data_IF_626292155998
#
_entry.id   IF_626292155998
#
_cell.length_a   1.000
_cell.length_b   1.000
_cell.length_c   1.000
_cell.angle_alpha   90.00
_cell.angle_beta   90.00
_cell.angle_gamma   90.00
#
_symmetry.space_group_name_H-M   'P 1'
#
loop_
_entity.id
_entity.type
_entity.pdbx_description
1 polymer ?
#
# COMPACT_ATOMS: atom_id res chain seq x y z
N UNK A 1 -1.77 -50.14 -60.99
CA UNK A 1 -3.52 -50.71 -61.02
C UNK A 1 -3.60 -51.51 -59.53
N UNK A 2 -4.23 -51.05 -58.51
CA UNK A 2 -4.26 -51.23 -57.53
C UNK A 2 -4.82 -52.72 -56.72
N UNK A 3 -3.98 -52.83 -56.16
CA UNK A 3 -3.77 -54.63 -55.75
C UNK A 3 -5.00 -55.26 -55.02
N UNK A 4 -5.82 -53.79 -54.30
CA UNK A 4 -7.19 -54.34 -54.12
C UNK A 4 -8.13 -55.13 -55.27
N UNK A 5 -7.86 -54.56 -56.14
CA UNK A 5 -9.13 -54.40 -57.56
C UNK A 5 -8.71 -55.58 -58.26
N UNK A 6 -7.17 -56.42 -58.19
CA UNK A 6 -6.72 -57.56 -59.06
C UNK A 6 -7.39 -58.64 -58.43
N UNK A 7 -7.55 -58.65 -56.77
CA UNK A 7 -7.66 -59.62 -55.60
C UNK A 7 -9.37 -60.20 -55.59
N UNK A 8 -10.13 -58.66 -55.65
CA UNK A 8 -11.59 -58.74 -55.69
C UNK A 8 -11.68 -59.59 -57.32
N UNK A 9 -11.70 -59.36 -58.56
CA UNK A 9 -11.28 -59.69 -59.63
C UNK A 9 -11.24 -61.21 -60.01
N UNK A 10 -9.90 -61.87 -58.92
CA UNK A 10 -9.84 -63.06 -59.22
C UNK A 10 -11.15 -63.85 -57.93
N UNK A 11 -11.10 -63.21 -57.24
CA UNK A 11 -12.48 -64.12 -56.42
C UNK A 11 -13.67 -64.06 -57.52
N UNK A 12 -14.24 -63.54 -58.28
CA UNK A 12 -15.27 -63.41 -59.26
C UNK A 12 -14.92 -64.35 -60.19
N UNK A 13 -13.96 -64.54 -61.30
CA UNK A 13 -13.49 -64.99 -62.11
C UNK A 13 -12.82 -66.35 -61.43
N UNK A 14 -13.95 -67.21 -61.69
CA UNK A 14 -13.91 -68.60 -60.63
C UNK A 14 -13.00 -69.29 -61.47
N UNK A 15 -13.23 -70.19 -62.77
CA UNK A 15 -12.54 -70.16 -63.45
C UNK A 15 -11.04 -70.13 -64.24
N UNK A 16 -11.04 -68.53 -64.23
CA UNK A 16 -9.61 -67.87 -64.23
C UNK A 16 -9.29 -67.72 -65.40
N UNK A 17 -10.75 -67.46 -66.16
CA UNK A 17 -10.70 -67.34 -68.11
C UNK A 17 -10.73 -65.55 -68.30
N UNK A 18 -9.91 -64.88 -67.38
CA UNK A 18 -9.96 -63.69 -67.46
C UNK A 18 -11.30 -62.45 -68.19
N UNK A 19 -12.34 -63.36 -67.84
CA UNK A 19 -13.69 -62.90 -68.39
C UNK A 19 -14.64 -63.36 -67.46
N UNK A 20 -15.25 -62.20 -66.48
CA UNK A 20 -16.63 -62.54 -65.81
C UNK A 20 -18.04 -62.88 -66.18
N UNK A 21 -18.06 -64.00 -66.82
CA UNK A 21 -19.49 -64.51 -67.20
C UNK A 21 -20.72 -64.24 -66.56
N UNK A 22 -21.97 -63.86 -67.01
CA UNK A 22 -22.86 -63.67 -67.19
C UNK A 22 -23.68 -64.02 -65.50
N UNK A 23 -23.36 -65.93 -65.50
CA UNK A 23 -23.67 -66.31 -64.34
C UNK A 23 -22.37 -66.46 -62.89
N UNK A 24 -21.20 -65.87 -63.33
CA UNK A 24 -20.40 -65.14 -62.58
C UNK A 24 -20.62 -63.51 -61.79
N UNK A 25 -20.98 -63.05 -62.41
CA UNK A 25 -21.65 -62.25 -62.43
C UNK A 25 -23.02 -61.98 -61.45
N UNK A 26 -24.14 -62.47 -61.81
CA UNK A 26 -25.13 -63.07 -60.84
C UNK A 26 -24.93 -63.43 -59.72
N UNK A 27 -24.23 -64.22 -59.69
CA UNK A 27 -23.62 -64.60 -58.40
C UNK A 27 -23.13 -63.52 -57.45
N UNK A 28 -22.43 -62.54 -57.50
CA UNK A 28 -21.92 -61.64 -56.90
C UNK A 28 -22.80 -60.35 -57.02
N UNK A 29 -23.61 -60.17 -57.58
CA UNK A 29 -24.43 -59.23 -58.11
C UNK A 29 -25.80 -58.91 -56.54
N UNK A 30 -25.76 -59.63 -56.18
CA UNK A 30 -26.72 -59.81 -54.87
C UNK A 30 -25.85 -59.12 -53.99
N UNK A 31 -24.98 -59.27 -53.87
CA UNK A 31 -23.49 -58.80 -52.91
C UNK A 31 -23.05 -57.52 -53.04
N UNK A 32 -23.30 -57.18 -54.65
CA UNK A 32 -23.20 -55.39 -55.06
C UNK A 32 -24.01 -54.21 -54.52
N UNK A 33 -25.22 -55.00 -54.37
CA UNK A 33 -26.27 -54.38 -54.13
C UNK A 33 -25.87 -53.22 -53.61
N UNK A 34 -25.45 -52.21 -53.59
CA UNK A 34 -25.66 -50.96 -52.36
C UNK A 34 -26.32 -51.05 -51.28
N UNK A 35 -26.23 -51.49 -49.99
CA UNK A 35 -27.16 -51.50 -49.16
C UNK A 35 -26.97 -49.94 -48.94
N UNK A 36 -28.16 -49.50 -49.21
CA UNK A 36 -28.02 -48.04 -48.60
C UNK A 36 -28.02 -47.64 -47.23
N UNK A 37 -27.16 -47.09 -46.90
CA UNK A 37 -26.06 -46.58 -45.67
C UNK A 37 -27.60 -45.55 -44.80
N UNK A 38 -28.61 -45.65 -43.60
CA UNK A 38 -29.47 -44.23 -43.21
C UNK A 38 -30.56 -44.98 -42.89
N UNK A 39 -30.91 -44.17 -42.16
CA UNK A 39 -32.56 -44.11 -41.88
C UNK A 39 -33.26 -43.25 -42.48
N UNK A 40 -34.32 -43.63 -43.39
CA UNK A 40 -35.09 -42.39 -43.91
C UNK A 40 -35.98 -42.02 -43.67
N UNK A 41 -35.58 -40.15 -43.71
CA UNK A 41 -36.35 -39.38 -42.40
C UNK A 41 -37.94 -39.81 -42.33
N UNK A 42 -38.55 -40.20 -43.25
CA UNK A 42 -40.40 -40.40 -43.30
C UNK A 42 -39.94 -41.78 -41.33
N UNK A 43 -39.22 -42.08 -41.35
CA UNK A 43 -39.35 -43.28 -40.64
C UNK A 43 -38.78 -42.75 -39.11
N UNK A 44 -37.82 -41.83 -39.05
CA UNK A 44 -37.87 -41.17 -38.25
C UNK A 44 -39.01 -40.37 -37.15
N UNK A 45 -38.32 -40.12 -35.55
CA UNK A 45 -39.17 -39.71 -35.05
C UNK A 45 -39.32 -37.85 -34.75
N UNK A 46 -40.32 -37.26 -34.58
CA UNK A 46 -40.62 -35.68 -35.09
C UNK A 46 -39.25 -34.74 -34.78
N UNK A 47 -38.47 -34.96 -33.53
CA UNK A 47 -37.44 -34.52 -32.98
C UNK A 47 -36.00 -34.66 -34.29
N UNK A 48 -35.88 -36.18 -34.41
CA UNK A 48 -35.02 -36.04 -35.30
C UNK A 48 -35.41 -36.13 -36.76
N UNK A 49 -36.42 -35.38 -36.86
CA UNK A 49 -36.53 -35.55 -37.91
C UNK A 49 -36.15 -33.96 -38.56
N UNK A 50 -36.23 -33.18 -37.54
CA UNK A 50 -35.75 -31.27 -37.40
C UNK A 50 -34.12 -31.58 -37.16
N UNK A 51 -33.61 -32.32 -36.86
CA UNK A 51 -32.11 -32.07 -36.96
C UNK A 51 -31.48 -33.05 -38.00
N UNK A 52 -32.31 -33.72 -38.26
CA UNK A 52 -31.89 -34.00 -40.10
C UNK A 52 -31.73 -33.05 -41.01
N UNK A 53 -30.49 -32.92 -41.69
CA UNK A 53 -30.49 -32.54 -42.55
C UNK A 53 -30.41 -33.06 -43.95
N UNK A 54 -31.42 -33.35 -45.21
CA UNK A 54 -31.28 -34.04 -46.01
C UNK A 54 -32.45 -35.26 -46.11
N UNK A 55 -32.37 -36.23 -46.51
CA UNK A 55 -33.82 -37.42 -47.36
C UNK A 55 -32.95 -38.37 -45.98
N UNK A 56 -32.20 -38.52 -45.40
CA UNK A 56 -31.62 -39.99 -44.38
C UNK A 56 -30.84 -39.39 -43.25
N UNK A 57 -31.18 -40.08 -42.38
CA UNK A 57 -30.41 -39.84 -41.19
C UNK A 57 -29.37 -40.60 -41.07
N UNK A 58 -28.12 -40.54 -41.10
CA UNK A 58 -26.67 -41.45 -40.80
C UNK A 58 -25.88 -40.83 -39.31
N UNK A 59 -26.45 -41.75 -38.52
CA UNK A 59 -25.78 -41.33 -37.00
C UNK A 59 -24.65 -41.22 -37.21
N UNK A 60 -23.77 -41.92 -38.12
CA UNK A 60 -22.44 -41.89 -38.14
C UNK A 60 -22.22 -40.40 -38.80
N UNK A 61 -22.61 -40.03 -39.39
CA UNK A 61 -22.31 -38.50 -40.22
C UNK A 61 -22.56 -37.59 -39.36
N UNK A 62 -23.96 -37.51 -38.82
CA UNK A 62 -24.26 -36.73 -37.91
C UNK A 62 -23.09 -36.66 -36.57
N UNK A 63 -23.06 -37.15 -35.86
CA UNK A 63 -22.18 -37.97 -34.87
C UNK A 63 -20.21 -37.20 -35.72
N UNK A 64 -19.62 -37.19 -36.40
CA UNK A 64 -18.54 -36.66 -37.20
C UNK A 64 -18.80 -35.46 -37.25
N UNK A 65 -20.22 -34.67 -37.94
CA UNK A 65 -20.20 -33.03 -38.05
C UNK A 65 -20.47 -32.85 -36.78
N UNK A 66 -21.07 -33.21 -35.69
CA UNK A 66 -21.12 -32.71 -34.14
C UNK A 66 -19.76 -32.99 -34.08
N UNK A 67 -19.01 -33.55 -33.96
CA UNK A 67 -17.63 -33.56 -33.44
C UNK A 67 -16.51 -33.40 -33.97
N UNK A 68 -16.75 -32.44 -35.09
CA UNK A 68 -16.60 -31.91 -36.25
C UNK A 68 -16.12 -30.08 -35.59
N UNK A 69 -17.66 -30.02 -35.82
CA UNK A 69 -18.17 -28.55 -34.86
C UNK A 69 -17.95 -28.34 -33.65
N UNK A 70 -18.16 -29.37 -32.74
CA UNK A 70 -17.81 -29.30 -31.36
C UNK A 70 -16.05 -29.12 -31.22
N UNK A 71 -15.24 -29.56 -31.59
CA UNK A 71 -13.72 -29.32 -31.95
C UNK A 71 -13.21 -27.87 -32.21
N UNK A 72 -14.08 -27.55 -33.77
CA UNK A 72 -14.04 -26.00 -34.18
C UNK A 72 -14.22 -25.50 -33.23
N UNK A 73 -16.06 -25.26 -32.55
CA UNK A 73 -15.98 -24.70 -31.50
C UNK A 73 -15.23 -24.19 -30.27
N UNK A 74 -14.48 -25.42 -29.63
CA UNK A 74 -13.67 -25.52 -28.65
C UNK A 74 -12.47 -24.59 -28.94
N UNK A 75 -12.28 -24.94 -30.20
CA UNK A 75 -10.76 -24.27 -30.50
C UNK A 75 -10.43 -22.75 -31.09
N UNK A 76 -11.87 -22.26 -31.37
CA UNK A 76 -12.00 -20.71 -31.90
C UNK A 76 -12.56 -20.28 -30.19
N UNK A 77 -13.23 -20.56 -29.54
CA UNK A 77 -13.79 -20.46 -28.10
C UNK A 77 -12.67 -20.18 -27.18
N UNK A 78 -11.93 -21.23 -27.35
CA UNK A 78 -10.24 -21.64 -26.37
C UNK A 78 -9.68 -20.33 -26.80
N UNK A 79 -9.36 -20.09 -28.43
CA UNK A 79 -8.68 -18.82 -28.67
C UNK A 79 -8.83 -17.39 -28.45
N UNK A 80 -10.01 -17.39 -28.24
CA UNK A 80 -10.89 -16.53 -27.62
C UNK A 80 -10.71 -16.09 -26.14
N UNK A 81 -11.06 -17.06 -25.36
CA UNK A 81 -10.54 -16.76 -23.88
C UNK A 81 -9.34 -16.97 -23.79
N UNK A 82 -8.13 -17.51 -24.69
CA UNK A 82 -6.53 -17.92 -24.23
C UNK A 82 -6.36 -15.86 -24.58
N UNK A 83 -6.92 -15.39 -25.76
CA UNK A 83 -6.42 -14.01 -26.09
C UNK A 83 -7.10 -12.67 -24.91
N UNK A 84 -8.37 -13.41 -24.67
CA UNK A 84 -8.98 -12.42 -23.36
C UNK A 84 -8.20 -12.59 -22.20
N UNK A 85 -7.67 -13.61 -21.46
CA UNK A 85 -6.88 -14.43 -20.48
C UNK A 85 -5.74 -13.72 -20.75
N UNK A 86 -4.78 -13.64 -21.44
CA UNK A 86 -3.34 -12.81 -21.50
C UNK A 86 -3.42 -11.24 -21.84
N UNK A 87 -4.83 -10.77 -22.46
CA UNK A 87 -5.42 -9.05 -22.22
C UNK A 87 -5.26 -8.77 -20.54
N UNK A 88 -5.77 -9.49 -20.01
CA UNK A 88 -6.11 -9.49 -18.68
C UNK A 88 -4.72 -9.76 -17.36
N UNK A 89 -3.65 -10.91 -18.30
CA UNK A 89 -2.88 -11.44 -17.42
C UNK A 89 -1.29 -10.09 -16.75
N UNK A 90 -1.65 -9.65 -18.29
CA UNK A 90 -0.10 -8.26 -18.63
C UNK A 90 -0.67 -7.29 -17.85
N UNK A 91 -2.37 -6.75 -17.94
CA UNK A 91 -2.79 -5.64 -16.82
C UNK A 91 -2.63 -6.04 -15.15
N UNK A 92 -3.18 -7.88 -15.45
CA UNK A 92 -3.09 -7.41 -13.43
C UNK A 92 -1.30 -8.37 -13.33
N UNK A 93 -0.40 -8.39 -13.67
CA UNK A 93 0.76 -8.78 -13.43
C UNK A 93 1.22 -7.47 -13.55
N UNK A 94 1.23 -6.26 -14.23
CA UNK A 94 2.04 -4.83 -13.81
C UNK A 94 1.36 -4.08 -12.77
N UNK A 95 0.08 -4.10 -12.87
CA UNK A 95 -0.89 -3.79 -11.46
C UNK A 95 -0.63 -4.63 -10.55
N UNK A 96 0.10 -5.38 -10.28
CA UNK A 96 0.96 -6.34 -9.01
C UNK A 96 1.77 -6.09 -8.48
N UNK A 97 2.68 -5.61 -9.11
CA UNK A 97 4.16 -4.98 -8.97
C UNK A 97 3.59 -3.40 -8.36
N UNK A 98 2.78 -2.94 -9.43
CA UNK A 98 2.56 -1.25 -8.78
C UNK A 98 1.84 -1.81 -7.53
N UNK A 99 0.97 -2.25 -7.14
CA UNK A 99 0.56 -2.72 -5.68
C UNK A 99 1.37 -2.83 -4.70
N UNK A 100 2.34 -3.56 -4.88
CA UNK A 100 3.54 -3.75 -3.97
C UNK A 100 4.07 -3.04 -4.07
N UNK A 101 4.71 -2.20 -5.05
CA UNK A 101 5.53 -1.17 -4.53
C UNK A 101 4.69 0.11 -3.85
N UNK A 102 3.55 0.43 -4.00
CA UNK A 102 2.72 1.22 -2.91
C UNK A 102 2.70 0.74 -2.07
N UNK A 103 2.05 -0.76 -1.28
CA UNK A 103 2.60 -0.64 -0.21
C UNK A 103 3.63 -0.60 0.34
N UNK A 104 5.04 -0.90 -0.32
CA UNK A 104 6.63 -0.74 -0.06
C UNK A 104 6.63 0.71 0.37
N UNK A 105 6.23 1.87 -0.27
CA UNK A 105 6.59 2.92 -0.32
C UNK A 105 5.53 3.59 0.85
N UNK A 106 4.56 3.37 0.92
CA UNK A 106 3.61 3.23 2.23
C UNK A 106 4.65 3.15 3.73
N UNK A 107 5.40 1.88 3.30
CA UNK A 107 5.98 1.07 4.84
C UNK A 107 7.15 2.33 4.73
N UNK A 108 7.82 2.42 3.79
CA UNK A 108 9.01 3.34 4.32
C UNK A 108 8.22 4.77 4.89
N UNK A 109 6.94 5.13 4.27
CA UNK A 109 6.65 6.84 4.52
C UNK A 109 6.66 6.71 6.35
N UNK A 110 5.70 5.46 6.78
CA UNK A 110 5.38 4.75 7.88
C UNK A 110 7.16 5.20 8.71
N UNK A 111 7.82 4.53 8.21
CA UNK A 111 9.46 4.50 8.86
C UNK A 111 10.12 6.09 9.04
N UNK A 112 10.19 6.75 8.00
CA UNK A 112 10.17 7.97 8.20
C UNK A 112 9.62 8.62 9.04
N UNK A 113 7.68 8.53 9.65
CA UNK A 113 7.11 8.93 10.31
C UNK A 113 7.46 8.74 11.49
N UNK A 114 8.13 6.92 12.28
CA UNK A 114 8.56 6.82 13.07
C UNK A 114 9.71 7.16 13.76
N UNK A 115 10.47 7.60 12.92
CA UNK A 115 11.92 7.94 13.17
C UNK A 115 11.33 9.52 13.56
N UNK A 116 10.80 10.37 12.65
CA UNK A 116 10.33 11.41 13.23
C UNK A 116 9.40 11.73 14.38
N UNK A 117 8.92 10.70 14.99
CA UNK A 117 8.21 11.00 16.27
C UNK A 117 8.84 10.83 17.10
N UNK A 118 10.28 9.72 17.23
CA UNK A 118 10.97 9.06 17.53
C UNK A 118 11.77 10.78 18.61
N UNK A 119 12.40 11.29 17.49
CA UNK A 119 12.96 12.63 17.43
C UNK A 119 12.09 13.56 18.20
N UNK A 120 11.08 13.52 17.94
CA UNK A 120 9.73 14.37 18.68
C UNK A 120 9.77 14.19 19.98
N UNK A 121 9.84 12.90 20.33
CA UNK A 121 9.60 12.24 22.03
C UNK A 121 10.83 13.38 22.91
N UNK A 122 12.17 12.81 22.16
CA UNK A 122 13.51 12.86 22.72
C UNK A 122 13.51 14.54 22.71
N UNK A 123 13.23 15.60 21.67
CA UNK A 123 13.43 16.49 21.85
C UNK A 123 12.64 17.40 23.14
N UNK A 124 11.32 16.62 23.06
CA UNK A 124 10.27 17.15 23.72
C UNK A 124 10.46 16.95 25.57
N UNK A 125 11.36 15.51 25.58
CA UNK A 125 11.32 15.24 27.08
C UNK A 125 12.72 16.55 27.09
N UNK A 126 13.53 17.06 26.26
CA UNK A 126 13.99 17.33 26.80
C UNK A 126 13.92 18.68 27.11
N UNK A 127 13.08 19.51 25.95
CA UNK A 127 13.17 21.04 26.35
C UNK A 127 11.78 20.88 27.76
N UNK A 128 11.19 20.11 27.95
CA UNK A 128 10.40 19.60 29.17
C UNK A 128 11.30 19.38 30.48
N UNK A 129 12.12 19.39 30.86
CA UNK A 129 13.14 18.91 31.52
C UNK A 129 13.44 20.01 32.06
N UNK A 130 14.41 20.44 30.47
CA UNK A 130 15.41 21.91 30.93
C UNK A 130 14.46 23.26 31.40
N UNK A 131 12.93 23.49 30.88
CA UNK A 131 11.74 24.51 31.41
C UNK A 131 11.74 23.81 32.87
N UNK A 132 11.61 22.91 33.02
CA UNK A 132 11.01 22.26 34.71
C UNK A 132 12.04 22.63 35.44
N UNK A 133 13.79 22.35 35.24
CA UNK A 133 14.77 22.45 36.07
C UNK A 133 14.49 24.10 36.54
N UNK A 134 14.37 25.23 35.50
CA UNK A 134 14.05 26.20 35.43
C UNK A 134 13.28 26.79 36.48
N UNK A 135 11.86 26.03 36.08
CA UNK A 135 10.91 26.45 36.81
C UNK A 135 11.03 26.07 38.07
N UNK A 136 11.74 24.63 38.57
CA UNK A 136 11.99 24.65 40.23
C UNK A 136 12.80 25.41 40.87
N UNK A 137 13.79 25.96 39.83
CA UNK A 137 15.27 27.40 40.38
C UNK A 137 14.63 28.66 40.84
N UNK A 138 13.26 28.83 40.19
CA UNK A 138 12.63 30.33 39.87
C UNK A 138 12.76 30.89 41.20
N UNK A 139 12.61 30.82 42.17
CA UNK A 139 12.12 31.34 43.20
C UNK A 139 13.86 31.49 44.08
N UNK A 140 15.06 30.94 44.01
CA UNK A 140 16.35 30.74 44.29
C UNK A 140 16.64 31.80 44.78
N UNK A 141 17.21 32.57 45.47
CA UNK A 141 18.29 33.76 45.48
C UNK A 141 19.79 33.67 44.51
N UNK A 142 19.34 33.44 44.02
CA UNK A 142 21.03 33.21 43.07
C UNK A 142 20.58 33.96 41.76
N UNK A 143 22.13 35.08 41.90
CA UNK A 143 22.21 35.95 40.75
C UNK A 143 21.99 35.23 39.23
N UNK A 144 22.21 33.82 39.34
CA UNK A 144 22.40 33.35 37.69
C UNK A 144 21.34 32.36 37.68
N UNK A 145 19.67 32.64 38.74
CA UNK A 145 19.07 31.45 38.29
C UNK A 145 18.56 31.24 37.28
N UNK A 146 18.78 32.32 36.14
CA UNK A 146 18.16 31.82 34.20
C UNK A 146 18.98 31.35 33.75
N UNK A 147 20.60 31.00 34.33
CA UNK A 147 21.48 30.56 33.73
C UNK A 147 21.56 28.81 34.15
N UNK A 148 21.64 27.63 33.39
CA UNK A 148 22.30 26.58 33.13
C UNK A 148 23.27 26.39 32.38
N UNK A 149 23.94 26.00 33.62
CA UNK A 149 25.53 25.53 33.16
C UNK A 149 25.51 24.04 32.56
N UNK A 150 26.20 23.60 31.95
CA UNK A 150 26.11 22.74 31.04
C UNK A 150 27.25 21.62 31.75
N UNK A 151 26.91 20.77 32.25
CA UNK A 151 28.13 19.85 32.90
C UNK A 151 28.60 19.17 31.75
N UNK A 152 29.66 18.74 31.84
CA UNK A 152 29.95 18.04 30.56
C UNK A 152 30.00 18.30 29.17
N UNK A 153 30.01 19.14 28.44
CA UNK A 153 29.79 19.78 27.11
C UNK A 153 30.25 18.80 26.22
N UNK A 154 31.39 17.95 26.43
CA UNK A 154 32.39 17.11 25.33
C UNK A 154 32.10 15.81 25.82
N UNK A 155 30.98 15.64 26.92
CA UNK A 155 30.87 13.72 27.07
C UNK A 155 32.16 12.96 27.36
N UNK A 156 33.30 14.03 28.43
CA UNK A 156 34.41 13.14 28.57
C UNK A 156 34.73 12.85 29.92
N UNK A 157 33.68 13.13 30.84
CA UNK A 157 33.95 13.36 32.06
C UNK A 157 34.20 14.29 32.74
N UNK A 158 34.87 15.06 32.32
CA UNK A 158 35.16 16.61 32.75
C UNK A 158 34.23 18.01 32.76
N UNK A 159 34.50 18.87 33.75
CA UNK A 159 33.63 20.19 33.48
C UNK A 159 34.98 21.26 31.85
N UNK A 160 34.12 21.33 31.45
CA UNK A 160 34.36 22.34 30.01
C UNK A 160 35.02 23.37 30.41
N UNK A 161 36.36 23.92 29.93
CA UNK A 161 36.76 25.16 29.93
C UNK A 161 35.19 26.43 30.56
N UNK A 162 35.58 27.43 31.47
CA UNK A 162 34.53 28.11 32.49
C UNK A 162 34.00 28.84 31.43
N UNK A 163 34.13 29.54 30.34
CA UNK A 163 33.07 30.32 29.57
C UNK A 163 32.40 30.44 28.48
N UNK A 164 32.27 28.29 27.68
CA UNK A 164 31.79 28.23 26.50
C UNK A 164 30.53 26.81 27.07
N UNK A 165 29.62 26.64 28.28
CA UNK A 165 28.82 25.72 28.46
C UNK A 165 28.05 25.85 29.43
N UNK A 166 26.88 26.76 29.26
CA UNK A 166 25.98 27.20 29.41
C UNK A 166 24.60 28.00 28.69
N UNK A 167 23.62 27.62 28.81
CA UNK A 167 22.46 28.24 27.81
C UNK A 167 21.18 29.02 28.83
N UNK A 168 20.71 29.75 28.66
CA UNK A 168 19.58 30.31 28.75
C UNK A 168 18.25 29.61 28.66
N UNK A 169 17.89 29.25 29.14
CA UNK A 169 16.80 27.96 29.21
C UNK A 169 15.44 28.85 28.54
N UNK A 170 14.91 30.41 29.14
CA UNK A 170 14.30 30.68 28.81
C UNK A 170 14.63 31.68 27.73
N UNK A 171 15.88 31.77 27.12
CA UNK A 171 16.29 32.62 25.76
C UNK A 171 15.20 31.38 24.81
N UNK A 172 15.10 30.07 24.36
CA UNK A 172 13.98 29.54 23.70
C UNK A 172 12.65 29.54 24.15
N UNK A 173 12.52 30.35 24.71
CA UNK A 173 11.01 30.29 25.59
C UNK A 173 9.99 30.75 24.26
N UNK A 174 10.38 31.64 23.46
CA UNK A 174 9.34 32.04 22.12
C UNK A 174 9.31 30.73 20.96
N UNK A 175 10.25 29.95 21.33
CA UNK A 175 10.43 28.98 20.00
C UNK A 175 9.14 27.96 20.24
N UNK A 176 8.86 27.72 18.92
CA UNK A 176 7.63 26.32 19.04
C UNK A 176 7.81 25.22 17.19
N UNK A 177 7.97 24.74 17.66
CA UNK A 177 7.93 23.92 16.07
C UNK A 177 6.32 22.75 16.11
N UNK A 178 5.84 22.88 15.16
CA UNK A 178 4.49 22.10 15.37
C UNK A 178 4.49 21.03 14.74
N UNK A 179 4.18 20.08 14.98
CA UNK A 179 4.27 18.38 14.95
C UNK A 179 3.70 18.15 13.81
N UNK A 180 4.70 17.93 12.55
CA UNK A 180 4.12 17.47 11.07
C UNK A 180 5.23 17.08 10.08
N UNK A 181 4.55 15.54 10.48
CA UNK A 181 4.80 14.18 9.82
C UNK A 181 4.82 14.07 8.04
N UNK A 182 5.97 13.68 7.81
CA UNK A 182 5.69 13.02 6.52
C UNK A 182 4.20 12.91 5.58
N UNK A 183 3.83 12.76 4.75
CA UNK A 183 2.61 12.11 4.27
C UNK A 183 2.39 12.26 2.66
N UNK A 184 3.39 12.75 2.29
CA UNK A 184 3.51 12.65 0.48
C UNK A 184 3.05 11.95 0.14
N UNK A 185 3.64 10.67 0.19
CA UNK A 185 3.04 9.17 -0.69
C UNK A 185 1.89 8.99 0.01
N UNK A 186 1.13 8.91 1.16
CA UNK A 186 -0.07 8.64 1.86
C UNK A 186 -0.93 9.86 0.96
N UNK A 187 -0.55 10.92 0.43
CA UNK A 187 -1.80 11.93 -0.20
C UNK A 187 -1.93 11.68 -1.83
N UNK A 188 -0.50 10.96 -1.99
CA UNK A 188 -0.56 10.68 -3.37
C UNK A 188 -1.41 9.44 -4.05
N UNK A 189 -1.00 8.70 -3.36
CA UNK A 189 -1.87 7.43 -3.27
C UNK A 189 -3.30 7.57 -3.24
N UNK A 190 -3.64 8.31 -2.17
CA UNK A 190 -4.85 8.46 -2.34
C UNK A 190 -6.10 9.69 -3.35
N UNK A 191 -5.00 10.52 -4.04
CA UNK A 191 -5.25 11.73 -4.97
C UNK A 191 -5.15 10.94 -6.06
N UNK A 192 -4.42 9.79 -6.37
CA UNK A 192 -4.49 8.77 -7.68
C UNK A 192 -5.68 7.64 -7.42
N UNK A 193 -6.56 7.27 -6.97
CA UNK A 193 -7.17 6.19 -6.17
C UNK A 193 -6.63 4.89 -5.75
N UNK A 194 -5.75 4.85 -5.66
CA UNK A 194 -4.50 3.57 -5.91
C UNK A 194 -5.11 3.01 -4.54
N UNK A 195 -4.86 4.01 -3.14
CA UNK A 195 -6.17 4.13 -1.86
C UNK A 195 -6.62 3.17 -1.72
N UNK A 196 -7.75 3.34 -2.82
CA UNK A 196 -8.66 1.57 -2.87
C UNK A 196 -8.57 0.51 -3.41
N UNK A 197 -7.63 0.65 -3.81
CA UNK A 197 -7.24 -0.99 -3.80
C UNK A 197 -6.25 -1.75 -2.93
N UNK A 198 -5.99 -0.98 -1.80
CA UNK A 198 -5.48 -1.48 -1.09
C UNK A 198 -6.56 -2.48 0.24
N UNK A 199 -6.21 -3.41 0.77
CA UNK A 199 -7.15 -4.41 1.82
C UNK A 199 -7.97 -3.45 2.72
N UNK A 200 -9.14 -3.65 3.25
CA UNK A 200 -9.97 -2.61 3.53
C UNK A 200 -9.37 -2.44 5.28
N UNK A 201 -8.74 -3.49 5.91
CA UNK A 201 -8.33 -3.20 6.80
C UNK A 201 -6.81 -2.53 7.22
N UNK A 202 -5.93 -2.54 5.99
CA UNK A 202 -4.57 -1.98 5.60
C UNK A 202 -5.41 -0.61 5.44
N UNK A 203 -6.32 -0.14 4.86
CA UNK A 203 -7.00 1.52 4.32
C UNK A 203 -7.42 1.88 5.40
N UNK A 204 -8.36 1.34 6.17
CA UNK A 204 -8.56 1.95 7.49
C UNK A 204 -7.45 2.14 8.70
N UNK A 205 -6.51 1.49 8.93
CA UNK A 205 -5.91 1.89 9.64
C UNK A 205 -4.61 2.65 9.21
N UNK A 206 -4.43 2.53 7.81
CA UNK A 206 -3.75 4.06 7.16
C UNK A 206 -4.14 5.13 7.31
N UNK A 207 -5.82 5.53 7.17
CA UNK A 207 -6.80 6.14 7.38
C UNK A 207 -6.43 6.75 8.66
N UNK A 208 -6.46 5.55 9.78
CA UNK A 208 -6.42 6.25 11.23
C UNK A 208 -4.96 7.04 11.75
N UNK A 209 -4.06 5.96 10.68
CA UNK A 209 -3.03 7.10 11.54
C UNK A 209 -2.90 8.43 10.31
N UNK A 210 -2.71 8.40 9.33
CA UNK A 210 -2.66 9.71 8.47
C UNK A 210 -3.96 10.89 8.54
N UNK A 211 -5.04 10.33 8.88
CA UNK A 211 -6.37 11.22 9.12
C UNK A 211 -6.89 11.04 9.65
N UNK A 212 -6.41 10.82 11.58
CA UNK A 212 -7.00 10.11 12.42
C UNK A 212 -7.21 11.17 13.64
N UNK A 213 -8.39 11.50 14.74
CA UNK A 213 -8.39 12.08 15.52
C UNK A 213 -6.91 12.13 16.52
N UNK A 214 -6.30 11.36 16.88
CA UNK A 214 -4.75 11.12 17.38
C UNK A 214 -4.02 12.16 16.57
N UNK A 215 -3.75 12.18 15.18
CA UNK A 215 -2.77 12.77 14.85
C UNK A 215 -3.08 14.76 14.66
N UNK A 216 -4.84 14.47 14.85
CA UNK A 216 -5.29 15.65 14.35
C UNK A 216 -4.81 16.90 15.95
N UNK A 217 -4.99 15.66 17.19
CA UNK A 217 -4.86 16.94 18.45
C UNK A 217 -3.67 16.92 18.88
N UNK A 218 -2.04 16.05 17.96
CA UNK A 218 -1.26 16.56 18.69
C UNK A 218 -0.71 17.79 18.22
N UNK A 219 -1.38 17.66 16.60
CA UNK A 219 -0.95 19.23 15.72
C UNK A 219 -1.43 20.37 16.15
N UNK A 220 -2.90 20.43 16.78
CA UNK A 220 -3.66 21.26 17.36
C UNK A 220 -2.96 21.45 18.60
N UNK A 221 -2.46 20.45 19.60
CA UNK A 221 -1.49 20.80 21.10
C UNK A 221 0.00 21.52 20.09
N UNK A 222 0.72 20.70 19.53
CA UNK A 222 2.01 21.35 19.16
C UNK A 222 1.92 23.06 18.34
N UNK A 223 0.80 23.14 17.54
CA UNK A 223 0.44 24.01 17.29
C UNK A 223 -0.38 25.47 18.17
N UNK A 224 -1.59 25.57 17.75
CA UNK A 224 -2.46 26.58 18.06
C UNK A 224 -2.38 26.96 19.98
N UNK A 225 -2.25 25.67 20.92
CA UNK A 225 -1.95 25.69 22.24
C UNK A 225 -0.90 26.34 23.01
N UNK A 226 0.52 25.66 22.32
CA UNK A 226 1.46 26.11 22.21
C UNK A 226 1.74 27.80 21.45
N UNK A 227 1.47 28.38 20.52
CA UNK A 227 1.04 29.54 20.30
C UNK A 227 0.49 30.66 21.16
N UNK A 228 -0.71 29.99 22.02
CA UNK A 228 -1.34 30.74 23.05
C UNK A 228 -0.35 30.74 24.33
N UNK A 229 0.42 30.28 24.39
CA UNK A 229 1.51 30.18 25.69
C UNK A 229 2.74 31.50 24.90
N UNK A 230 2.96 31.39 23.85
CA UNK A 230 3.80 32.00 23.24
C UNK A 230 3.39 33.73 23.34
N UNK A 231 2.14 33.48 22.61
CA UNK A 231 0.80 34.70 22.71
C UNK A 231 1.44 35.83 23.78
N UNK A 232 0.84 35.21 24.72
CA UNK A 232 0.83 35.55 26.47
C UNK A 232 2.25 35.92 26.87
N UNK A 233 3.19 35.43 26.40
CA UNK A 233 4.94 36.13 27.00
C UNK A 233 4.51 37.34 25.91
N UNK A 234 4.67 37.07 24.43
CA UNK A 234 4.84 38.43 23.78
C UNK A 234 3.65 39.50 24.25
N UNK A 235 3.26 39.24 24.59
CA UNK A 235 1.88 40.42 24.97
C UNK A 235 2.27 40.93 26.52
N UNK A 236 3.03 39.94 27.18
CA UNK A 236 3.71 40.56 28.64
C UNK A 236 4.95 41.31 28.36
N UNK A 237 5.79 40.84 27.15
CA UNK A 237 7.07 41.90 26.94
C UNK A 237 6.71 42.91 26.24
N UNK A 238 5.52 43.02 25.61
CA UNK A 238 5.56 44.25 24.54
C UNK A 238 4.65 45.71 25.37
N UNK A 239 3.67 44.82 26.27
CA UNK A 239 2.94 45.35 27.23
C UNK A 239 3.72 46.48 28.33
N UNK A 240 4.19 45.54 28.92
CA UNK A 240 5.16 45.49 30.48
C UNK A 240 6.34 45.46 30.60
N UNK A 241 7.42 44.58 30.13
CA UNK A 241 8.75 44.91 29.90
C UNK A 241 9.47 45.95 29.06
N UNK A 242 8.71 46.40 27.92
CA UNK A 242 9.62 47.15 27.01
C UNK A 242 9.69 48.52 27.95
N UNK A 243 8.60 48.92 28.72
CA UNK A 243 8.19 50.01 29.90
C UNK A 243 8.47 50.16 30.73
N UNK A 244 9.21 48.73 31.50
CA UNK A 244 9.68 48.90 32.98
C UNK A 244 11.08 48.47 32.95
N UNK A 245 11.84 48.29 31.75
CA UNK A 245 13.63 47.74 31.89
C UNK A 245 13.68 48.20 30.49
N UNK A 246 15.30 48.58 31.13
CA UNK A 246 16.08 49.53 30.11
C UNK A 246 16.58 48.85 29.20
N UNK A 247 16.51 47.40 28.72
CA UNK A 247 16.49 46.81 27.57
C UNK A 247 15.64 45.66 27.72
N UNK A 248 14.91 44.87 26.59
CA UNK A 248 14.53 43.39 26.77
C UNK A 248 15.55 42.76 25.35
N UNK A 249 15.90 41.70 25.67
CA UNK A 249 16.71 40.67 24.55
C UNK A 249 16.92 39.63 25.42
N UNK A 250 15.98 38.99 24.51
CA UNK A 250 15.99 37.04 25.49
C UNK A 250 17.09 36.41 25.01
N UNK A 251 17.41 36.64 23.88
CA UNK A 251 18.78 35.78 23.30
C UNK A 251 20.16 36.43 24.46
N UNK A 252 20.06 37.56 24.99
CA UNK A 252 21.34 37.97 25.89
C UNK A 252 21.17 37.36 27.35
N UNK A 253 22.52 36.80 27.47
CA UNK A 253 22.32 36.17 29.10
C UNK A 253 22.67 37.45 30.48
N UNK A 254 22.86 38.70 29.45
CA UNK A 254 22.80 39.20 31.20
C UNK A 254 21.41 40.39 30.98
N UNK A 255 21.01 40.31 29.96
CA UNK A 255 19.61 40.37 30.72
C UNK A 255 18.71 40.07 31.17
N UNK A 256 18.88 38.36 31.24
CA UNK A 256 18.21 37.35 32.11
C UNK A 256 19.03 37.79 33.41
N UNK A 257 20.16 37.74 33.89
CA UNK A 257 21.33 38.28 34.75
C UNK A 257 20.82 39.12 35.58
N UNK A 258 20.91 40.79 34.77
CA UNK A 258 20.60 42.05 35.39
C UNK A 258 19.12 42.26 35.76
N UNK A 259 18.23 41.67 34.72
CA UNK A 259 16.76 42.11 34.88
C UNK A 259 15.64 41.02 36.49
N UNK A 260 16.95 40.21 36.99
CA UNK A 260 16.12 38.29 37.56
C UNK A 260 15.48 38.86 38.26
N UNK A 261 15.09 39.77 39.44
CA UNK A 261 14.50 40.06 40.57
C UNK A 261 13.42 40.81 39.85
N UNK A 262 13.22 41.46 38.61
CA UNK A 262 11.97 41.45 38.46
C UNK A 262 10.98 40.49 37.58
N UNK A 263 11.90 39.71 36.80
CA UNK A 263 11.52 38.29 36.04
C UNK A 263 10.96 37.73 37.29
N UNK A 264 11.01 37.18 38.16
CA UNK A 264 10.96 36.26 38.90
C UNK A 264 9.66 36.57 39.88
N UNK A 265 9.84 38.32 40.15
CA UNK A 265 8.71 38.64 40.59
C UNK A 265 7.14 38.54 39.66
N UNK A 266 7.53 38.83 38.07
CA UNK A 266 6.74 38.11 37.39
C UNK A 266 5.94 37.12 37.12
N UNK A 267 4.56 36.95 38.26
CA UNK A 267 3.44 35.73 38.28
C UNK A 267 3.39 35.04 37.08
N UNK A 268 2.83 36.00 36.11
CA UNK A 268 2.25 35.50 34.64
C UNK A 268 3.08 34.64 34.35
N UNK A 269 4.83 35.09 34.08
CA UNK A 269 5.85 34.35 33.36
C UNK A 269 5.91 33.04 33.98
N UNK A 270 5.87 32.94 35.45
CA UNK A 270 5.90 31.31 35.81
C UNK A 270 4.86 30.70 35.86
N UNK A 271 3.86 31.21 35.82
CA UNK A 271 2.33 30.38 35.57
C UNK A 271 2.21 29.84 34.63
N UNK A 272 2.77 31.12 33.27
CA UNK A 272 2.42 30.40 31.81
C UNK A 272 3.57 29.57 31.31
N UNK A 273 5.04 29.49 32.26
CA UNK A 273 5.94 28.78 31.94
C UNK A 273 5.40 27.44 32.53
N UNK A 274 4.65 27.29 33.91
CA UNK A 274 4.05 25.96 34.00
C UNK A 274 3.21 25.45 33.16
N UNK A 275 2.37 25.94 33.14
CA UNK A 275 1.16 25.52 32.23
C UNK A 275 1.65 24.98 30.70
N UNK A 276 3.04 25.90 30.22
CA UNK A 276 3.23 25.00 29.21
C UNK A 276 4.09 23.15 29.22
N UNK A 277 4.78 23.42 30.68
CA UNK A 277 5.29 22.40 31.27
C UNK A 277 4.27 21.21 31.09
N UNK A 278 3.37 21.77 31.61
CA UNK A 278 2.14 20.48 31.88
C UNK A 278 1.46 20.06 30.69
N UNK A 279 1.36 21.18 29.45
CA UNK A 279 0.93 20.76 28.67
C UNK A 279 1.98 19.42 27.93
N UNK A 280 3.17 19.89 28.15
CA UNK A 280 4.21 18.55 27.21
C UNK A 280 4.09 17.62 28.35
N UNK A 281 4.20 17.51 29.37
CA UNK A 281 4.51 16.49 30.25
C UNK A 281 3.41 15.68 30.45
N UNK A 282 2.33 16.05 29.97
CA UNK A 282 0.54 15.52 30.17
C UNK A 282 -0.30 15.26 29.13
N UNK A 283 0.47 15.76 27.96
CA UNK A 283 -0.70 15.97 26.49
C UNK A 283 0.04 15.71 25.53
N UNK A 284 1.32 16.04 25.04
CA UNK A 284 2.15 15.90 24.02
C UNK A 284 2.68 14.69 24.03
N UNK A 285 3.45 14.74 24.62
CA UNK A 285 4.51 13.32 25.07
C UNK A 285 3.87 12.19 25.00
N UNK A 286 2.99 12.08 25.66
CA UNK A 286 1.92 10.96 25.83
C UNK A 286 0.97 10.59 24.43
N UNK A 287 0.89 11.70 24.07
CA UNK A 287 -0.12 11.67 22.54
C UNK A 287 1.31 11.03 21.45
N UNK A 288 2.37 11.78 21.76
CA UNK A 288 3.69 11.17 20.46
C UNK A 288 3.97 9.61 20.61
N UNK A 289 3.44 9.14 21.94
CA UNK A 289 4.33 7.79 22.78
C UNK A 289 2.76 6.65 22.10
N UNK A 290 1.64 7.78 21.99
CA UNK A 290 0.32 6.45 21.41
C UNK A 290 0.49 6.42 20.34
N UNK A 291 1.10 8.13 19.50
CA UNK A 291 1.08 8.18 17.85
C UNK A 291 2.10 6.98 17.66
N UNK A 292 3.30 7.21 17.93
CA UNK A 292 4.06 6.17 17.80
C UNK A 292 3.87 4.74 18.06
N UNK A 293 3.46 4.01 19.32
CA UNK A 293 2.03 2.75 18.82
C UNK A 293 1.25 2.69 17.77
N UNK A 294 0.40 3.71 17.27
CA UNK A 294 -0.20 3.29 16.21
C UNK A 294 0.23 3.53 14.92
N UNK A 295 1.73 4.17 14.62
CA UNK A 295 2.53 3.70 14.03
C UNK A 295 3.45 2.31 13.53
N UNK A 296 3.55 2.15 14.86
CA UNK A 296 3.97 0.38 15.15
C UNK A 296 3.25 -0.84 14.47
N UNK A 297 2.00 -0.52 14.71
CA UNK A 297 0.63 -1.48 14.41
C UNK A 297 0.78 -1.47 13.23
N UNK A 298 0.64 0.25 12.80
CA UNK A 298 0.58 0.33 11.08
C UNK A 298 1.29 -0.40 9.96
N UNK A 299 2.75 -0.18 10.40
CA UNK A 299 3.70 -1.08 10.40
C UNK A 299 3.55 -2.65 9.57
N UNK A 300 3.66 -2.71 11.20
CA UNK A 300 3.26 -4.60 11.08
C UNK A 300 2.13 -5.23 10.14
N UNK A 301 1.10 -4.46 10.06
CA UNK A 301 -0.17 -4.75 9.66
C UNK A 301 0.20 -4.64 7.94
N UNK A 302 1.15 -3.71 7.29
CA UNK A 302 1.62 -3.27 5.75
C UNK A 302 2.82 -4.37 5.58
N UNK A 303 3.87 -4.91 6.49
CA UNK A 303 4.30 -5.60 6.61
C UNK A 303 4.01 -7.24 6.34
N UNK A 304 2.68 -7.47 6.58
CA UNK A 304 2.66 -8.85 6.87
C UNK A 304 1.80 -8.94 5.28
N UNK A 305 1.00 -7.74 5.01
CA UNK A 305 0.24 -8.04 4.13
C UNK A 305 0.89 -8.20 2.65
N UNK A 306 2.30 -7.45 3.13
CA UNK A 306 3.39 -7.32 1.64
C UNK A 306 4.02 -8.32 1.71
N UNK A 307 4.22 -9.03 2.94
CA UNK A 307 4.77 -10.33 3.13
C UNK A 307 3.89 -11.85 2.70
N UNK A 308 2.74 -11.33 2.58
CA UNK A 308 1.20 -12.32 1.90
C UNK A 308 1.49 -11.93 0.66
N UNK A 309 1.49 -10.62 0.03
CA UNK A 309 1.93 -10.51 -1.33
C UNK A 309 2.89 -10.55 -2.49
N UNK A 310 4.08 -11.63 -1.43
CA UNK A 310 5.43 -11.48 -1.93
C UNK A 310 5.23 -12.96 -2.25
N UNK A 311 4.41 -13.99 -1.07
CA UNK A 311 4.62 -15.42 -1.05
C UNK A 311 3.50 -15.74 -1.82
N UNK A 312 2.20 -15.03 -2.59
CA UNK A 312 2.03 -15.37 -4.23
C UNK A 312 2.39 -15.94 -5.13
N UNK A 313 1.90 -17.04 -5.46
CA UNK A 313 2.66 -17.73 -6.75
C UNK A 313 1.45 -17.65 -8.19
N UNK A 314 1.66 -16.60 -8.69
CA UNK A 314 0.70 -16.55 -9.88
C UNK A 314 1.98 -17.19 -11.07
N UNK A 315 0.91 -17.76 -11.35
CA UNK A 315 0.89 -19.23 -12.49
C UNK A 315 0.66 -18.27 -14.01
N UNK A 316 1.65 -17.89 -14.75
CA UNK A 316 1.48 -17.26 -16.24
C UNK A 316 2.06 -17.73 -16.67
N UNK A 317 1.42 -18.63 -18.13
CA UNK A 317 2.43 -19.74 -18.75
C UNK A 317 2.64 -19.17 -20.12
N UNK A 318 3.97 -19.78 -20.65
CA UNK A 318 4.34 -19.25 -22.04
C UNK A 318 3.54 -19.78 -23.56
N UNK A 319 3.96 -18.49 -24.39
CA UNK A 319 4.05 -19.45 -26.06
C UNK A 319 4.94 -18.93 -26.47
N UNK A 320 6.20 -19.81 -27.06
CA UNK A 320 7.12 -19.35 -28.05
C UNK A 320 6.56 -19.27 -29.56
N UNK A 321 6.84 -18.13 -30.23
CA UNK A 321 6.68 -17.80 -31.07
C UNK A 321 7.59 -18.45 -31.76
N UNK A 322 7.48 -19.07 -32.69
CA UNK A 322 8.06 -19.68 -34.37
C UNK A 322 7.79 -19.92 -35.37
N UNK A 323 7.37 -18.19 -35.69
CA UNK A 323 7.66 -17.04 -36.94
C UNK A 323 7.74 -16.28 -36.87
N UNK A 324 8.57 -15.69 -37.80
CA UNK A 324 8.53 -14.48 -37.96
C UNK A 324 7.37 -13.90 -38.97
#
# INVERSE_FOLDING_TARGET
>A
MDKNKKDKFSEIDSDKDGVISEEEFEKVADEFSDEEEGIRKEELNWFMRMITLGDRFDPRDFYDRLKKSTVEFLVIFSGILLSFYVEQSWTVSEGRADRIQNLESLTAEVDEMITYTDGRIEEMKWVSETFKKQYERWDDDDPLVFVEFIEDADGDGKLGPPNDDFHVPMSIYLNRDPFDPPRATYDAIKLDGTFRLLDSKVARKMTDVYDGTDLKYLIENTDKLEQGFIDRVQDRIYNKWIKDLDFVDLDRTDFWVNNRKYIQNDKLLKYNLFKRIDLWDYQVIEQLEGYKKELLEGKSLLDSVIEVRNSEIEIIYWIINSKE
#
